data_IF_896565335677
#
_entry.id   IF_896565335677
#
_cell.length_a   1.000
_cell.length_b   1.000
_cell.length_c   1.000
_cell.angle_alpha   90.00
_cell.angle_beta   90.00
_cell.angle_gamma   90.00
#
_symmetry.space_group_name_H-M   'P 1'
#
loop_
_entity.id
_entity.type
_entity.pdbx_description
1 polymer ?
#
# COMPACT_ATOMS: atom_id res chain seq x y z
N UNK A 1 35.54 4.25 33.13
CA UNK A 1 35.18 5.11 32.87
C UNK A 1 34.98 5.02 31.34
N UNK A 2 35.68 4.47 30.74
CA UNK A 2 36.43 4.21 29.34
C UNK A 2 35.53 3.09 28.25
N UNK A 3 35.45 2.03 29.15
CA UNK A 3 34.46 0.62 29.12
C UNK A 3 32.84 1.45 28.86
N UNK A 4 32.90 1.76 29.39
CA UNK A 4 31.34 2.13 29.76
C UNK A 4 30.97 2.87 28.11
N UNK A 5 31.23 4.00 28.04
CA UNK A 5 31.17 4.85 26.74
C UNK A 5 31.49 4.22 25.38
N UNK A 6 32.62 3.26 25.46
CA UNK A 6 32.71 1.93 24.31
C UNK A 6 31.50 1.28 24.37
N UNK A 7 30.73 0.67 25.47
CA UNK A 7 29.61 -0.04 24.87
C UNK A 7 28.56 0.43 24.34
N UNK A 8 28.39 1.51 25.52
CA UNK A 8 27.30 2.48 24.93
C UNK A 8 27.40 3.34 23.37
N UNK A 9 28.43 3.44 22.54
CA UNK A 9 28.59 3.66 21.23
C UNK A 9 28.27 2.35 20.51
N UNK A 10 28.90 1.19 20.77
CA UNK A 10 28.38 0.19 19.72
C UNK A 10 27.17 -0.20 19.78
N UNK A 11 25.94 0.10 21.22
CA UNK A 11 24.93 -0.18 21.24
C UNK A 11 24.05 0.43 20.23
N UNK A 12 24.56 2.05 20.66
CA UNK A 12 23.43 2.90 19.84
C UNK A 12 23.70 2.72 18.23
N UNK A 13 25.01 2.53 17.97
CA UNK A 13 25.54 2.43 16.19
C UNK A 13 24.57 1.19 15.88
N UNK A 14 24.25 -0.08 16.42
CA UNK A 14 23.70 -0.86 15.93
C UNK A 14 21.98 -0.72 15.61
N UNK A 15 21.75 0.02 16.99
CA UNK A 15 20.26 0.89 16.91
C UNK A 15 19.85 1.21 15.43
N UNK A 16 20.78 2.39 14.95
CA UNK A 16 20.67 3.13 14.20
C UNK A 16 20.65 2.47 12.75
N UNK A 17 21.52 1.43 13.21
CA UNK A 17 21.70 0.56 11.94
C UNK A 17 20.42 -0.11 11.10
N UNK A 18 19.95 -0.94 12.29
CA UNK A 18 18.46 -1.24 12.81
C UNK A 18 17.02 -0.45 12.00
N UNK A 19 17.63 0.73 12.29
CA UNK A 19 16.31 1.66 12.17
C UNK A 19 16.49 2.32 11.07
N UNK A 20 17.51 2.32 10.47
CA UNK A 20 17.80 2.22 8.64
C UNK A 20 17.66 1.47 7.94
N UNK A 21 17.80 0.43 8.47
CA UNK A 21 17.35 -1.17 7.66
C UNK A 21 15.56 -1.39 7.32
N UNK A 22 15.22 -1.60 8.80
CA UNK A 22 13.53 -1.02 8.55
C UNK A 22 13.08 -0.30 8.06
N UNK A 23 13.37 0.52 8.35
CA UNK A 23 13.31 1.98 6.70
C UNK A 23 13.37 1.74 5.68
N UNK A 24 14.35 1.16 5.29
CA UNK A 24 14.53 0.46 3.75
C UNK A 24 13.60 -0.52 3.11
N UNK A 25 13.53 -1.58 3.98
CA UNK A 25 12.48 -2.73 3.97
C UNK A 25 10.88 -2.26 3.98
N UNK A 26 10.85 -0.91 4.23
CA UNK A 26 9.93 -0.60 4.71
C UNK A 26 9.52 0.38 3.05
N UNK A 27 10.30 1.24 2.78
CA UNK A 27 9.99 1.56 0.88
C UNK A 27 10.25 0.29 0.67
N UNK A 28 10.80 -0.75 0.53
CA UNK A 28 10.74 -1.85 -0.56
C UNK A 28 9.24 -2.08 -0.39
N UNK A 29 9.03 -2.67 0.58
CA UNK A 29 7.18 -3.00 0.50
C UNK A 29 6.88 -2.00 -0.02
N UNK A 30 6.07 -0.66 0.17
CA UNK A 30 5.21 0.14 -0.43
C UNK A 30 6.15 0.42 -1.88
N UNK A 31 6.93 0.44 -2.53
CA UNK A 31 7.23 0.56 -3.79
C UNK A 31 6.70 -0.69 -4.47
N UNK A 32 6.79 -1.95 -3.80
CA UNK A 32 6.08 -3.15 -4.46
C UNK A 32 4.45 -3.40 -4.73
N UNK A 33 3.54 -2.77 -3.40
CA UNK A 33 2.46 -2.46 -3.40
C UNK A 33 2.08 -1.74 -4.30
N UNK A 34 2.88 -0.77 -5.25
CA UNK A 34 2.27 0.27 -5.84
C UNK A 34 2.51 -0.42 -7.32
N UNK A 35 3.85 -1.05 -7.28
CA UNK A 35 4.09 -1.67 -8.63
C UNK A 35 3.44 -3.09 -9.20
N UNK A 36 3.45 -3.86 -7.77
CA UNK A 36 2.78 -5.29 -8.60
C UNK A 36 1.48 -5.46 -8.59
N UNK A 37 0.76 -4.62 -8.44
CA UNK A 37 -0.59 -4.72 -8.73
C UNK A 37 -0.99 -4.56 -10.81
N UNK A 38 -0.75 -3.44 -10.97
CA UNK A 38 -0.86 -3.21 -12.53
C UNK A 38 0.15 -3.77 -13.23
N UNK A 39 1.31 -4.20 -12.85
CA UNK A 39 2.33 -5.22 -13.45
C UNK A 39 1.46 -6.44 -13.56
N UNK A 40 1.16 -6.96 -13.05
CA UNK A 40 0.40 -8.84 -12.69
C UNK A 40 -0.93 -8.29 -13.20
N UNK A 41 -1.94 -7.66 -13.41
CA UNK A 41 -3.34 -7.15 -13.40
C UNK A 41 -2.61 -7.00 -15.18
N UNK A 42 -1.72 -6.16 -15.96
CA UNK A 42 -1.10 -6.37 -17.28
C UNK A 42 -0.94 -7.72 -17.68
N UNK A 43 0.03 -8.46 -17.10
CA UNK A 43 0.71 -9.67 -17.18
C UNK A 43 -1.07 -10.58 -17.19
N UNK A 44 -1.51 -10.25 -16.44
CA UNK A 44 -2.67 -11.39 -16.52
C UNK A 44 -4.28 -10.94 -17.94
N UNK A 45 -3.82 -9.81 -18.22
CA UNK A 45 -4.61 -9.18 -19.67
C UNK A 45 -3.72 -9.74 -20.80
N UNK A 46 -2.58 -9.71 -20.88
CA UNK A 46 -1.71 -9.94 -21.54
C UNK A 46 -1.32 -11.72 -21.95
N UNK A 47 -1.81 -12.63 -21.08
CA UNK A 47 -2.27 -14.27 -20.87
C UNK A 47 -3.40 -14.52 -21.18
N UNK A 48 -4.30 -13.31 -21.03
CA UNK A 48 -5.80 -13.87 -21.08
C UNK A 48 -6.25 -14.75 -20.19
N UNK A 49 -5.15 -15.45 -19.13
CA UNK A 49 -5.93 -16.11 -17.88
C UNK A 49 -5.98 -14.78 -16.87
N UNK A 50 -6.50 -14.56 -16.65
CA UNK A 50 -7.50 -14.01 -15.07
C UNK A 50 -7.76 -14.79 -14.48
N UNK A 51 -6.75 -15.36 -13.05
CA UNK A 51 -7.31 -15.88 -11.80
C UNK A 51 -6.67 -15.00 -10.53
N UNK A 52 -7.93 -14.96 -10.06
CA UNK A 52 -8.05 -14.05 -9.05
C UNK A 52 -6.89 -14.38 -7.94
N UNK A 53 -7.33 -15.50 -8.12
CA UNK A 53 -6.31 -16.44 -6.69
C UNK A 53 -4.95 -16.09 -7.05
N UNK A 54 -4.25 -16.66 -8.28
CA UNK A 54 -2.91 -16.18 -8.60
C UNK A 54 -2.55 -14.62 -8.68
N UNK A 55 -3.59 -14.39 -8.96
CA UNK A 55 -3.38 -12.88 -9.02
C UNK A 55 -2.92 -11.90 -7.27
N UNK A 56 -3.85 -12.24 -6.38
CA UNK A 56 -3.91 -12.42 -5.22
C UNK A 56 -2.59 -12.46 -4.84
N UNK A 57 -2.29 -13.74 -5.07
CA UNK A 57 -0.82 -14.41 -3.88
C UNK A 57 0.08 -13.93 -5.34
N UNK A 58 0.30 -13.69 -6.20
CA UNK A 58 1.32 -13.00 -6.70
C UNK A 58 1.69 -11.57 -6.03
N UNK A 59 0.64 -10.81 -5.96
CA UNK A 59 0.98 -9.57 -5.45
C UNK A 59 1.17 -9.65 -4.32
N UNK A 60 0.60 -10.47 -3.10
CA UNK A 60 0.96 -10.88 -1.72
C UNK A 60 2.22 -11.07 -1.80
N UNK A 61 2.85 -12.13 -2.32
CA UNK A 61 3.95 -12.25 -2.41
C UNK A 61 5.19 -11.57 -2.40
N UNK A 62 5.21 -11.04 -4.21
CA UNK A 62 5.76 -9.37 -4.51
C UNK A 62 6.26 -8.68 -3.77
N UNK A 63 5.31 -8.45 -2.73
CA UNK A 63 5.08 -7.26 -1.91
C UNK A 63 5.43 -7.28 -1.15
N UNK A 64 5.12 -8.47 -0.09
CA UNK A 64 5.89 -8.61 1.11
C UNK A 64 7.36 -9.40 1.26
N UNK A 65 7.33 -10.09 0.48
CA UNK A 65 8.54 -11.00 0.47
C UNK A 65 9.36 -10.65 -0.62
N UNK A 66 8.99 -9.87 -1.90
CA UNK A 66 9.97 -9.83 -3.09
C UNK A 66 10.35 -7.97 -2.88
N UNK A 67 8.96 -7.39 -2.45
CA UNK A 67 9.59 -5.75 -1.77
C UNK A 67 10.52 -5.90 -0.74
N UNK A 68 10.09 -6.08 0.79
CA UNK A 68 11.17 -6.21 1.60
C UNK A 68 12.32 -6.73 1.55
N UNK A 69 12.77 -7.85 0.78
CA UNK A 69 14.09 -8.09 0.72
C UNK A 69 14.69 -7.13 -0.39
N UNK A 70 14.02 -6.47 -1.20
CA UNK A 70 14.77 -5.73 -2.18
C UNK A 70 15.17 -5.03 -1.24
N UNK A 71 13.86 -4.43 -0.60
CA UNK A 71 14.49 -3.18 0.25
C UNK A 71 15.72 -3.28 0.98
N UNK A 72 15.46 -4.07 1.84
CA UNK A 72 16.94 -4.76 2.83
C UNK A 72 18.16 -5.02 1.98
N UNK A 73 18.27 -5.52 1.09
CA UNK A 73 19.26 -6.05 0.03
C UNK A 73 19.37 -4.54 -0.73
N UNK A 74 18.61 -3.16 -1.22
CA UNK A 74 19.63 -2.08 -1.32
C UNK A 74 19.89 -1.05 0.00
N UNK A 75 19.13 -0.89 1.01
CA UNK A 75 19.25 -0.84 2.24
C UNK A 75 21.07 -1.35 2.42
N UNK A 76 21.52 -2.31 2.71
CA UNK A 76 22.81 -3.36 2.76
C UNK A 76 23.54 -2.25 1.68
N UNK A 77 23.79 -2.46 1.12
CA UNK A 77 24.09 -1.94 -0.57
C UNK A 77 24.59 -0.48 -0.45
N UNK A 78 23.36 0.21 -0.05
CA UNK A 78 23.46 1.79 0.40
C UNK A 78 24.42 2.27 1.71
N UNK A 79 24.26 1.19 2.80
CA UNK A 79 25.41 1.06 3.80
C UNK A 79 26.66 0.71 3.64
N UNK A 80 26.90 -0.57 2.58
CA UNK A 80 28.30 -0.87 2.66
C UNK A 80 28.85 0.61 2.14
N UNK A 81 30.16 0.52 3.35
CA UNK A 81 30.86 1.91 3.09
C UNK A 81 30.45 2.92 3.21
N UNK A 82 29.60 2.97 4.53
CA UNK A 82 29.62 4.56 5.27
C UNK A 82 30.09 4.40 6.51
N UNK A 83 30.52 5.27 6.77
CA UNK A 83 31.03 5.36 8.74
C UNK A 83 30.22 5.43 9.55
N UNK A 84 29.85 5.41 10.84
CA UNK A 84 29.24 5.03 11.70
C UNK A 84 28.51 6.41 12.05
N UNK A 85 29.08 7.92 12.50
CA UNK A 85 28.33 9.15 12.19
C UNK A 85 27.52 9.56 10.57
N UNK A 86 27.83 8.93 9.87
CA UNK A 86 27.29 9.33 8.28
C UNK A 86 25.79 7.87 8.56
N UNK A 87 25.76 6.87 9.22
CA UNK A 87 24.85 5.62 9.62
C UNK A 87 23.45 6.69 10.33
N UNK A 88 24.43 7.62 11.58
CA UNK A 88 23.54 8.34 12.83
C UNK A 88 23.09 9.58 12.08
N UNK A 89 23.56 10.42 11.14
CA UNK A 89 22.99 11.14 10.93
C UNK A 89 21.67 10.88 9.80
N UNK A 90 21.93 9.81 8.97
CA UNK A 90 20.59 9.04 8.04
C UNK A 90 19.72 8.52 9.54
N UNK A 91 20.32 8.20 10.56
CA UNK A 91 18.87 7.26 11.00
C UNK A 91 18.19 8.48 11.92
N UNK A 92 19.27 9.41 12.30
CA UNK A 92 18.48 11.03 12.96
C UNK A 92 17.23 11.77 11.78
N UNK A 93 17.75 11.54 10.63
CA UNK A 93 17.19 12.28 9.73
C UNK A 93 15.91 11.86 9.16
N UNK A 94 15.94 10.15 8.69
CA UNK A 94 14.53 9.19 8.83
C UNK A 94 13.92 9.78 9.79
N UNK A 95 14.04 9.24 10.99
CA UNK A 95 13.53 10.02 12.35
C UNK A 95 12.90 10.83 12.62
N UNK A 96 13.19 12.27 11.93
CA UNK A 96 12.83 13.27 12.08
C UNK A 96 11.80 13.97 10.77
N UNK A 97 11.72 12.48 10.08
CA UNK A 97 10.77 13.40 8.32
C UNK A 97 9.16 12.88 9.03
N UNK A 98 8.52 13.50 9.61
CA UNK A 98 6.81 13.43 9.61
C UNK A 98 6.47 13.51 8.03
N UNK A 99 6.38 14.05 7.52
CA UNK A 99 6.03 13.82 6.29
C UNK A 99 6.09 12.00 5.92
N UNK A 100 7.32 11.34 6.10
CA UNK A 100 7.13 9.82 5.91
C UNK A 100 6.68 9.35 6.41
N UNK A 101 6.29 9.70 8.07
CA UNK A 101 5.55 9.09 8.84
C UNK A 101 4.05 8.92 8.23
N UNK A 102 3.49 10.07 7.86
CA UNK A 102 2.08 10.37 7.15
C UNK A 102 1.75 9.55 6.07
N UNK A 103 2.76 9.34 5.44
CA UNK A 103 2.84 7.98 4.01
C UNK A 103 2.55 6.63 4.34
N UNK A 104 3.64 6.32 5.45
CA UNK A 104 3.59 5.35 6.26
C UNK A 104 2.08 5.05 6.37
N UNK A 105 1.79 5.67 7.71
CA UNK A 105 0.36 5.59 7.96
C UNK A 105 -0.93 5.80 7.51
N UNK A 106 -0.81 6.24 6.16
CA UNK A 106 -1.93 5.94 4.79
C UNK A 106 -1.29 4.49 4.85
N UNK A 107 0.08 4.01 4.15
CA UNK A 107 0.04 2.73 3.60
C UNK A 107 -0.29 1.67 4.76
N UNK A 108 -0.06 2.01 5.61
CA UNK A 108 -0.85 0.58 6.82
C UNK A 108 -2.32 0.36 7.10
N UNK A 109 -2.66 1.92 7.37
CA UNK A 109 -4.34 1.90 7.65
C UNK A 109 -5.05 1.27 5.92
N UNK A 110 -4.58 1.56 5.05
CA UNK A 110 -4.92 1.27 3.58
C UNK A 110 -4.70 -0.67 3.56
N UNK A 111 -3.61 -0.72 3.88
CA UNK A 111 -2.99 -2.43 4.01
C UNK A 111 -3.92 -3.22 5.09
N UNK A 112 -4.28 -3.14 6.35
CA UNK A 112 -5.49 -3.03 7.76
C UNK A 112 -7.05 -3.36 7.03
N UNK A 113 -7.29 -2.10 5.80
CA UNK A 113 -8.36 -2.19 5.50
C UNK A 113 -8.99 -3.09 4.58
N UNK A 114 -7.45 -3.18 3.40
CA UNK A 114 -7.53 -4.00 2.30
C UNK A 114 -7.37 -5.44 2.73
N UNK A 115 -6.92 -5.59 3.80
CA UNK A 115 -6.55 -7.10 4.97
C UNK A 115 -7.89 -7.46 5.19
N UNK A 116 -9.08 -6.73 5.47
CA UNK A 116 -10.38 -7.57 6.44
C UNK A 116 -10.99 -7.40 5.51
N UNK A 117 -11.08 -6.24 4.60
CA UNK A 117 -12.15 -6.08 3.40
C UNK A 117 -12.31 -7.37 2.33
N UNK A 118 -11.29 -7.50 1.59
CA UNK A 118 -10.99 -9.44 1.15
C UNK A 118 -11.71 -10.16 1.62
N UNK A 119 -11.11 -10.98 2.95
CA UNK A 119 -12.01 -11.67 3.21
C UNK A 119 -13.41 -11.84 3.97
N UNK A 120 -13.67 -10.44 4.47
CA UNK A 120 -14.96 -9.90 4.43
C UNK A 120 -16.02 -10.33 3.02
N UNK A 121 -15.65 -9.73 2.07
CA UNK A 121 -16.44 -9.75 0.77
C UNK A 121 -16.24 -11.08 -0.03
N UNK A 122 -14.94 -11.82 0.46
CA UNK A 122 -15.73 -13.75 0.11
C UNK A 122 -16.18 -14.17 1.10
N UNK A 123 -16.52 -13.40 2.30
CA UNK A 123 -17.50 -13.77 3.24
C UNK A 123 -19.04 -13.86 3.02
N UNK A 124 -19.05 -12.37 2.84
CA UNK A 124 -20.29 -12.21 2.43
C UNK A 124 -21.17 -12.84 0.79
N UNK A 125 -20.44 -13.32 0.26
CA UNK A 125 -20.63 -14.15 -1.24
C UNK A 125 -20.82 -15.63 -0.74
N UNK A 126 -20.08 -16.08 0.07
CA UNK A 126 -20.32 -17.27 0.36
C UNK A 126 -21.71 -17.71 1.47
N UNK A 127 -22.61 -16.62 1.58
CA UNK A 127 -23.80 -16.53 2.14
C UNK A 127 -24.57 -16.11 1.36
N UNK A 128 -24.65 -16.35 -0.29
CA UNK A 128 -25.83 -15.95 -1.36
C UNK A 128 -26.37 -14.46 -1.22
N UNK A 129 -25.44 -13.66 -1.04
CA UNK A 129 -25.40 -11.88 -1.16
C UNK A 129 -25.24 -11.57 -2.65
N UNK A 130 -25.98 -12.02 -3.50
CA UNK A 130 -26.80 -11.79 -4.48
C UNK A 130 -26.94 -10.28 -4.76
N UNK A 131 -27.59 -10.28 -3.61
CA UNK A 131 -28.33 -8.55 -3.46
C UNK A 131 -27.35 -7.62 -3.55
N UNK A 132 -25.90 -7.56 -2.94
CA UNK A 132 -25.39 -6.90 -2.67
C UNK A 132 -24.74 -6.13 -3.62
N UNK A 133 -24.15 -7.17 -4.48
CA UNK A 133 -23.57 -7.08 -6.01
C UNK A 133 -24.25 -5.92 -6.95
N UNK A 134 -25.86 -6.36 -6.62
CA UNK A 134 -26.79 -5.59 -7.08
C UNK A 134 -26.72 -4.04 -7.19
N UNK A 135 -26.53 -4.02 -5.75
CA UNK A 135 -26.66 -2.97 -5.06
C UNK A 135 -25.42 -1.61 -5.51
N UNK A 136 -24.45 -2.25 -5.15
CA UNK A 136 -23.49 -1.59 -5.63
C UNK A 136 -23.03 -1.67 -7.19
N UNK A 137 -23.55 -2.25 -7.92
CA UNK A 137 -23.80 -2.04 -9.33
C UNK A 137 -24.88 -1.02 -9.84
N UNK A 138 -25.96 -1.14 -9.19
CA UNK A 138 -26.87 -0.09 -9.66
C UNK A 138 -26.39 1.20 -9.17
N UNK A 139 -25.68 1.16 -8.04
CA UNK A 139 -25.33 2.89 -7.60
C UNK A 139 -24.47 3.63 -8.61
N UNK A 140 -23.42 2.68 -9.24
CA UNK A 140 -22.63 3.23 -10.66
C UNK A 140 -23.37 3.10 -11.39
N UNK A 141 -24.53 2.53 -12.06
CA UNK A 141 -25.10 2.86 -12.89
C UNK A 141 -26.27 4.09 -12.90
N UNK A 142 -26.66 4.48 -11.39
CA UNK A 142 -27.33 5.44 -11.57
C UNK A 142 -26.88 6.39 -11.36
N UNK A 143 -25.60 6.95 -11.67
CA UNK A 143 -24.62 8.03 -11.74
C UNK A 143 -24.39 8.49 -13.72
N UNK A 144 -24.74 7.54 -14.12
CA UNK A 144 -24.34 7.91 -15.53
C UNK A 144 -26.03 7.94 -16.13
N UNK A 145 -27.09 8.18 -15.41
CA UNK A 145 -28.09 8.68 -16.10
C UNK A 145 -28.39 10.13 -16.67
N UNK A 146 -27.58 10.54 -16.00
CA UNK A 146 -28.04 12.23 -16.04
C UNK A 146 -27.71 13.01 -17.58
N UNK A 147 -27.26 12.12 -18.04
CA UNK A 147 -26.94 13.33 -19.36
C UNK A 147 -28.08 12.13 -20.80
N UNK A 148 -29.25 12.44 -21.21
CA UNK A 148 -29.86 12.47 -22.55
C UNK A 148 -31.26 12.48 -22.55
N UNK A 149 -31.74 13.70 -23.71
CA UNK A 149 -32.63 13.94 -23.69
C UNK A 149 -34.20 12.90 -24.05
N UNK A 150 -35.22 13.04 -24.45
CA UNK A 150 -36.33 12.57 -24.63
C UNK A 150 -36.36 12.09 -26.36
N UNK A 151 -36.80 10.84 -26.11
CA UNK A 151 -36.43 9.95 -27.70
C UNK A 151 -37.52 8.97 -27.17
N UNK A 152 -38.30 8.65 -28.02
CA UNK A 152 -39.66 7.75 -28.04
C UNK A 152 -39.03 6.29 -28.45
N UNK A 153 -39.94 5.32 -27.69
CA UNK A 153 -40.82 3.87 -28.04
C UNK A 153 -39.46 3.05 -28.91
N UNK A 154 -38.86 2.04 -28.36
CA UNK A 154 -38.72 0.42 -28.54
C UNK A 154 -38.78 0.04 -27.15
N UNK A 155 -39.84 -1.12 -27.10
CA UNK A 155 -40.03 -2.84 -26.59
C UNK A 155 -38.93 -3.53 -27.09
N UNK A 156 -37.90 -4.03 -26.12
CA UNK A 156 -37.77 -5.51 -26.07
C UNK A 156 -36.69 -5.89 -25.32
N UNK A 157 -36.67 -7.71 -25.05
CA UNK A 157 -37.28 -8.14 -23.96
C UNK A 157 -35.78 -8.50 -23.07
N UNK A 158 -36.11 -8.80 -21.79
CA UNK A 158 -35.59 -9.47 -20.90
C UNK A 158 -34.49 -10.99 -21.76
N UNK A 159 -33.94 -10.54 -22.71
CA UNK A 159 -32.85 -12.24 -22.78
C UNK A 159 -31.77 -11.73 -22.57
N UNK A 160 -30.99 -13.16 -21.93
CA UNK A 160 -29.96 -13.13 -21.63
C UNK A 160 -28.69 -12.26 -20.84
N UNK A 161 -28.91 -12.65 -19.75
CA UNK A 161 -28.05 -11.81 -18.53
C UNK A 161 -26.59 -13.06 -18.55
N UNK A 162 -25.81 -12.47 -19.81
CA UNK A 162 -24.52 -13.06 -19.74
C UNK A 162 -24.07 -13.70 -18.45
N UNK A 163 -24.08 -15.09 -18.40
CA UNK A 163 -23.11 -16.12 -17.60
C UNK A 163 -21.87 -16.04 -16.88
N UNK A 164 -21.52 -14.79 -17.66
CA UNK A 164 -19.85 -15.06 -17.92
C UNK A 164 -19.35 -13.74 -16.09
N UNK A 165 -20.50 -13.57 -15.75
CA UNK A 165 -20.12 -12.88 -14.00
C UNK A 165 -20.12 -13.92 -12.78
N UNK A 166 -20.69 -15.27 -13.52
CA UNK A 166 -20.59 -16.21 -12.10
C UNK A 166 -19.50 -16.96 -12.74
N UNK A 167 -18.60 -16.73 -13.15
CA UNK A 167 -17.06 -17.44 -13.29
C UNK A 167 -16.20 -16.75 -12.77
N UNK A 168 -15.51 -15.38 -12.32
CA UNK A 168 -15.11 -15.30 -11.20
C UNK A 168 -15.10 -15.47 -9.92
N UNK A 169 -16.72 -15.83 -9.73
CA UNK A 169 -16.67 -16.00 -7.88
C UNK A 169 -16.47 -17.17 -7.59
N UNK A 170 -16.34 -18.15 -8.76
CA UNK A 170 -16.09 -20.04 -7.83
C UNK A 170 -14.33 -19.81 -8.06
N UNK A 171 -13.81 -19.01 -8.84
CA UNK A 171 -12.73 -19.29 -7.80
C UNK A 171 -11.81 -18.39 -6.78
N UNK A 172 -12.55 -18.14 -5.93
CA UNK A 172 -12.21 -16.94 -4.44
C UNK A 172 -12.29 -18.37 -3.80
N UNK A 173 -13.30 -19.15 -3.80
CA UNK A 173 -13.43 -20.06 -3.21
C UNK A 173 -13.14 -21.04 -2.88
N UNK A 174 -11.47 -21.33 -3.83
CA UNK A 174 -10.50 -22.01 -3.34
C UNK A 174 -9.12 -21.49 -2.86
N UNK A 175 -8.84 -20.19 -2.82
CA UNK A 175 -7.89 -19.60 -2.42
C UNK A 175 -7.92 -19.49 -0.89
N UNK A 176 -6.52 -19.97 -0.89
CA UNK A 176 -6.53 -20.08 0.81
C UNK A 176 -6.02 -18.83 2.15
N UNK A 177 -6.55 -18.23 2.92
CA UNK A 177 -7.21 -17.75 3.40
C UNK A 177 -5.50 -16.40 3.31
N UNK A 178 -4.43 -17.18 3.83
CA UNK A 178 -3.34 -16.70 3.97
C UNK A 178 -3.01 -15.46 2.70
N UNK A 179 -3.71 -16.17 1.21
CA UNK A 179 -3.32 -15.73 -0.08
C UNK A 179 -4.08 -14.04 -0.06
N UNK A 180 -5.50 -14.24 0.21
CA UNK A 180 -6.48 -13.22 0.30
C UNK A 180 -6.33 -12.03 1.09
N UNK A 181 -5.79 -12.42 2.44
CA UNK A 181 -5.48 -11.55 3.45
C UNK A 181 -4.38 -10.83 2.88
N UNK A 182 -3.52 -11.24 2.43
CA UNK A 182 -1.66 -10.70 1.90
C UNK A 182 -2.18 -10.24 0.91
N UNK A 183 -2.93 -10.47 -0.37
CA UNK A 183 -2.94 -9.96 -1.40
C UNK A 183 -4.06 -8.77 -1.23
N UNK A 184 -5.06 -8.54 -0.22
CA UNK A 184 -6.06 -7.51 0.08
C UNK A 184 -4.68 -7.00 0.58
N UNK A 185 -4.06 -7.07 1.62
CA UNK A 185 -3.24 -5.98 2.60
C UNK A 185 -2.72 -5.18 1.34
N UNK A 186 -1.75 -6.16 0.36
CA UNK A 186 -0.72 -5.66 -0.52
C UNK A 186 -1.69 -4.02 -1.46
N UNK A 187 -3.15 -4.68 -1.89
CA UNK A 187 -4.08 -3.44 -2.72
C UNK A 187 -4.04 -2.53 -1.43
N UNK A 188 -4.43 -3.05 -0.33
CA UNK A 188 -5.12 -1.68 0.44
C UNK A 188 -3.45 -0.74 0.87
N UNK A 189 -2.09 -1.63 1.02
CA UNK A 189 -0.98 -0.28 0.80
C UNK A 189 -0.90 0.35 -0.04
N UNK A 190 -1.48 -0.21 -1.37
CA UNK A 190 -1.12 0.47 -2.82
C UNK A 190 -2.43 1.64 -2.79
N UNK A 191 -3.71 1.02 -2.40
CA UNK A 191 -4.91 2.29 -2.57
C UNK A 191 -4.49 3.05 -1.29
N UNK A 192 -3.87 3.25 -0.08
CA UNK A 192 -3.71 4.19 0.83
C UNK A 192 -2.62 4.88 0.25
N UNK A 193 -1.63 4.46 -0.28
CA UNK A 193 -0.50 5.13 -0.26
C UNK A 193 -0.79 6.12 -2.35
N UNK A 194 -1.98 5.66 -2.88
CA UNK A 194 -2.41 6.60 -3.82
C UNK A 194 -3.44 7.76 -3.23
N UNK A 195 -3.97 7.34 -2.23
CA UNK A 195 -4.79 8.46 -1.85
C UNK A 195 -4.03 9.02 -0.85
N UNK A 196 -3.18 9.42 -0.99
CA UNK A 196 -1.98 10.22 0.06
C UNK A 196 -1.68 10.95 -0.81
N UNK A 197 -1.24 10.64 -2.08
CA UNK A 197 -0.82 11.12 -3.34
C UNK A 197 -1.64 12.13 -4.20
N UNK A 198 -3.07 11.44 -3.93
CA UNK A 198 -4.28 12.74 -4.71
C UNK A 198 -4.68 13.55 -3.71
N UNK A 199 -4.36 13.44 -2.59
CA UNK A 199 -4.84 13.98 -1.49
C UNK A 199 -3.63 15.63 -1.78
N UNK A 200 -2.09 15.06 -1.62
CA UNK A 200 -1.03 16.19 -2.07
C UNK A 200 -1.41 16.53 -3.05
N UNK A 201 -1.93 16.45 -4.08
CA UNK A 201 -1.94 16.75 -6.01
C UNK A 201 -3.50 17.78 -5.66
N UNK A 202 -4.37 17.74 -4.78
CA UNK A 202 -5.90 18.31 -4.59
C UNK A 202 -5.45 19.28 -3.64
N UNK A 203 -4.62 19.38 -2.48
CA UNK A 203 -4.89 20.30 -1.70
C UNK A 203 -3.60 20.92 -2.10
N UNK A 204 -2.68 20.90 -3.40
CA UNK A 204 -1.57 21.76 -3.61
C UNK A 204 -0.72 21.89 -2.77
N UNK A 205 -0.68 21.59 -1.63
CA UNK A 205 0.41 21.76 -0.45
C UNK A 205 1.34 22.08 -0.91
N UNK A 206 1.73 23.42 -1.02
CA UNK A 206 2.45 24.65 -1.12
C UNK A 206 3.43 24.29 0.19
N UNK A 207 4.00 23.28 0.57
CA UNK A 207 5.81 22.85 0.87
C UNK A 207 6.31 24.30 1.09
N UNK A 208 5.98 24.52 1.59
CA UNK A 208 7.10 26.29 1.76
C UNK A 208 8.05 25.53 2.44
N UNK A 209 9.04 25.91 1.71
CA UNK A 209 10.77 25.17 2.42
C UNK A 209 10.60 25.76 3.82
N UNK A 210 10.22 27.21 4.29
CA UNK A 210 10.71 27.49 5.17
C UNK A 210 10.11 27.02 6.28
N UNK A 211 8.40 26.70 6.21
CA UNK A 211 7.90 26.03 7.38
C UNK A 211 8.87 24.75 7.88
N UNK A 212 9.41 23.56 7.03
CA UNK A 212 9.98 23.09 6.93
C UNK A 212 11.04 23.10 8.44
N UNK A 213 12.12 24.44 7.62
CA UNK A 213 13.12 24.67 8.15
C UNK A 213 12.98 25.38 9.82
N UNK A 214 11.82 25.81 9.62
CA UNK A 214 11.27 26.66 11.43
C UNK A 214 11.42 25.01 12.24
N UNK A 215 10.25 24.08 11.82
CA UNK A 215 10.45 23.21 12.16
C UNK A 215 11.62 22.46 12.65
N UNK A 216 12.24 21.94 11.87
CA UNK A 216 13.67 21.56 11.98
C UNK A 216 14.60 22.36 12.97
N UNK A 217 14.57 23.78 12.92
CA UNK A 217 15.13 24.53 14.15
C UNK A 217 14.36 23.97 15.40
N UNK A 218 13.04 23.98 15.46
CA UNK A 218 12.70 23.76 16.57
C UNK A 218 12.87 22.75 17.42
N UNK A 219 12.76 21.59 16.50
CA UNK A 219 13.18 20.11 16.81
C UNK A 219 14.60 20.17 17.39
N UNK A 220 15.79 21.05 16.61
CA UNK A 220 17.17 20.97 17.50
C UNK A 220 17.57 21.28 18.50
N UNK A 221 16.28 23.34 18.57
CA UNK A 221 16.63 23.45 19.79
C UNK A 221 16.09 23.08 21.11
N UNK A 222 14.87 21.75 21.03
CA UNK A 222 14.40 21.05 22.17
C UNK A 222 15.35 19.95 22.40
N UNK A 223 15.98 19.37 21.38
CA UNK A 223 17.08 18.10 21.75
C UNK A 223 18.19 18.84 22.05
N UNK A 224 18.52 20.13 22.38
CA UNK A 224 19.70 20.84 23.15
C UNK A 224 19.27 21.21 24.44
N UNK A 225 17.71 21.20 24.56
CA UNK A 225 17.81 21.54 26.29
C UNK A 225 17.43 20.23 27.32
N UNK A 226 17.77 19.08 26.08
CA UNK A 226 17.43 17.29 27.03
C UNK A 226 18.71 16.75 27.29
#
# INVERSE_FOLDING_TARGET
MSFERKSNGEAQQSNDYSAVMRHCGHKGYQMFAVIAPPLFLLMSVRKRTFSPRVYLRNVGLTTFVGGTAFGLAAGAGRMSGLDADQINDRAVRILSNRLQTRVDDYGIIGGVLGAVSVPLLRRLESRGADVLMVCILSVASSSSQHRSGPILHAQNPLGDINPQLGTTTIFLKRAPMIWTVSGGAALGVAGGILFHLVKLLQEGEEVKPEAMLAEAKEAVTKGAEN
#
